data_IF_222747279291
#
_entry.id   IF_222747279291
#
_cell.length_a   1.000
_cell.length_b   1.000
_cell.length_c   1.000
_cell.angle_alpha   90.00
_cell.angle_beta   90.00
_cell.angle_gamma   90.00
#
_symmetry.space_group_name_H-M   'P 1'
#
loop_
_entity.id
_entity.type
_entity.pdbx_description
1 polymer ?
#
# COMPACT_ATOMS: atom_id res chain seq x y z
N UNK A 1 -44.86 -6.56 -11.21
CA UNK A 1 -43.74 -5.69 -11.28
C UNK A 1 -43.21 -5.86 -9.44
N UNK A 2 -43.65 -6.91 -8.57
CA UNK A 2 -43.09 -6.87 -7.53
C UNK A 2 -42.16 -7.76 -7.34
N UNK A 3 -41.81 -8.80 -8.01
CA UNK A 3 -40.86 -9.97 -8.44
C UNK A 3 -39.71 -9.49 -9.63
N UNK A 4 -40.02 -8.25 -9.97
CA UNK A 4 -38.86 -7.73 -11.05
C UNK A 4 -38.28 -6.77 -9.77
N UNK A 5 -39.01 -5.97 -8.97
CA UNK A 5 -38.02 -5.34 -7.72
C UNK A 5 -36.98 -6.27 -7.43
N UNK A 6 -37.35 -7.56 -6.81
CA UNK A 6 -37.21 -8.39 -6.14
C UNK A 6 -35.29 -8.75 -6.24
N UNK A 7 -35.42 -9.29 -8.00
CA UNK A 7 -34.93 -9.68 -8.94
C UNK A 7 -33.83 -8.52 -8.91
N UNK A 8 -33.98 -7.28 -9.34
CA UNK A 8 -33.01 -5.94 -9.43
C UNK A 8 -32.58 -5.81 -7.80
N UNK A 9 -33.15 -6.37 -6.75
CA UNK A 9 -32.30 -6.07 -5.44
C UNK A 9 -31.40 -7.35 -5.77
N UNK A 10 -31.21 -8.04 -5.68
CA UNK A 10 -30.60 -9.57 -5.90
C UNK A 10 -29.35 -9.16 -6.56
N UNK A 11 -29.52 -8.24 -8.13
CA UNK A 11 -28.30 -7.55 -8.61
C UNK A 11 -27.20 -6.60 -8.24
N UNK A 12 -27.99 -6.06 -7.43
CA UNK A 12 -27.10 -4.98 -6.57
C UNK A 12 -26.06 -5.88 -5.49
N UNK A 13 -26.26 -6.88 -5.03
CA UNK A 13 -25.63 -8.02 -3.83
C UNK A 13 -24.30 -8.55 -4.57
N UNK A 14 -24.32 -8.62 -6.19
CA UNK A 14 -23.05 -9.23 -6.86
C UNK A 14 -21.95 -8.71 -7.56
N UNK A 15 -22.35 -7.35 -6.91
CA UNK A 15 -20.94 -6.53 -6.97
C UNK A 15 -19.44 -7.06 -6.34
N UNK A 16 -18.75 -7.97 -6.55
CA UNK A 16 -16.80 -8.22 -5.98
C UNK A 16 -16.35 -6.86 -5.88
N UNK A 17 -16.47 -6.31 -5.51
CA UNK A 17 -15.01 -5.49 -5.22
C UNK A 17 -13.82 -6.06 -5.35
N UNK A 18 -12.79 -6.18 -6.67
CA UNK A 18 -11.79 -6.88 -6.76
C UNK A 18 -10.58 -5.84 -6.14
N UNK A 19 -9.92 -6.42 -5.16
CA UNK A 19 -8.57 -5.70 -5.00
C UNK A 19 -7.65 -5.87 -5.78
N UNK A 20 -6.98 -5.02 -6.38
CA UNK A 20 -5.99 -4.89 -7.16
C UNK A 20 -4.47 -5.41 -6.55
N UNK A 21 -3.36 -5.82 -7.10
CA UNK A 21 -2.27 -5.85 -6.55
C UNK A 21 -1.60 -4.52 -6.67
N UNK A 22 -1.08 -4.08 -5.69
CA UNK A 22 0.16 -2.95 -5.75
C UNK A 22 0.99 -3.52 -6.28
N UNK A 23 1.83 -2.89 -7.50
CA UNK A 23 3.19 -3.29 -7.96
C UNK A 23 3.94 -2.52 -7.08
N UNK A 24 5.61 -3.47 -7.20
CA UNK A 24 6.40 -3.58 -6.20
C UNK A 24 6.97 -2.19 -6.41
N UNK A 25 7.01 -1.18 -7.57
CA UNK A 25 7.44 0.36 -8.00
C UNK A 25 6.70 1.29 -7.18
N UNK A 26 5.24 1.04 -7.49
CA UNK A 26 4.33 1.76 -6.13
C UNK A 26 4.21 1.66 -4.72
N UNK A 27 4.43 0.46 -4.64
CA UNK A 27 4.38 0.29 -3.21
C UNK A 27 5.50 0.95 -2.65
N UNK A 28 6.91 0.92 -3.51
CA UNK A 28 8.09 1.82 -3.04
C UNK A 28 8.09 3.52 -2.87
N UNK A 29 7.05 3.88 -4.25
CA UNK A 29 6.89 4.86 -4.13
C UNK A 29 6.05 5.13 -2.84
N UNK A 30 4.87 4.77 -2.39
CA UNK A 30 4.24 5.14 -1.52
C UNK A 30 4.95 5.36 -0.19
N UNK A 31 5.98 4.00 -0.06
CA UNK A 31 6.81 3.86 1.41
C UNK A 31 7.93 5.06 1.23
N UNK A 32 8.40 5.66 0.20
CA UNK A 32 9.49 6.83 0.04
C UNK A 32 8.54 7.91 0.91
N UNK A 33 6.96 8.32 0.12
CA UNK A 33 6.67 9.42 0.27
C UNK A 33 6.10 9.32 2.07
N UNK A 34 5.62 8.14 2.06
CA UNK A 34 4.92 8.05 3.97
C UNK A 34 6.19 8.28 4.71
N UNK A 35 7.30 7.52 4.67
CA UNK A 35 8.53 7.57 5.05
C UNK A 35 9.20 9.36 5.66
N UNK A 36 8.66 9.67 4.08
CA UNK A 36 9.51 11.25 4.27
C UNK A 36 8.39 12.41 5.05
N UNK A 37 7.40 12.28 4.90
CA UNK A 37 6.44 12.48 5.51
C UNK A 37 6.48 12.74 6.66
N UNK A 38 6.09 11.43 7.52
CA UNK A 38 6.75 11.37 8.87
C UNK A 38 8.08 11.89 9.31
N UNK A 39 9.19 11.72 8.82
CA UNK A 39 10.06 11.81 9.36
C UNK A 39 10.42 13.86 9.42
N UNK A 40 10.11 14.20 8.86
CA UNK A 40 9.68 15.22 8.39
C UNK A 40 9.34 16.55 9.77
N UNK A 41 8.27 15.65 10.12
CA UNK A 41 7.86 16.56 11.66
C UNK A 41 9.18 16.35 12.97
N UNK A 42 9.88 15.56 12.39
CA UNK A 42 11.31 15.46 13.90
C UNK A 42 12.20 15.99 13.39
N UNK A 43 12.97 15.70 11.82
CA UNK A 43 14.13 15.34 11.62
C UNK A 43 13.75 16.17 9.68
N UNK A 44 13.98 17.28 9.32
CA UNK A 44 14.56 17.65 7.59
C UNK A 44 15.65 16.67 7.20
N UNK A 45 14.76 15.98 6.12
CA UNK A 45 15.33 15.31 5.32
C UNK A 45 15.10 15.11 4.25
N UNK A 46 16.15 15.37 3.26
CA UNK A 46 15.77 15.60 1.88
C UNK A 46 15.41 14.02 1.15
N UNK A 47 14.22 14.28 0.21
CA UNK A 47 13.54 13.03 -0.52
C UNK A 47 14.59 12.65 -1.14
N UNK A 48 15.72 12.73 -1.64
CA UNK A 48 16.54 12.04 -2.39
C UNK A 48 17.73 11.31 -1.48
N UNK A 49 17.77 11.34 -0.01
CA UNK A 49 18.28 10.83 0.93
C UNK A 49 17.85 9.64 1.57
N UNK A 50 16.51 9.54 0.97
CA UNK A 50 15.37 8.64 1.71
C UNK A 50 15.89 6.88 0.78
N UNK A 51 16.76 6.38 1.41
CA UNK A 51 17.35 4.95 0.87
C UNK A 51 17.11 3.74 1.85
N UNK A 52 16.61 2.60 0.97
CA UNK A 52 15.82 1.31 1.49
C UNK A 52 17.31 0.23 0.78
N UNK A 53 17.45 -0.75 2.05
CA UNK A 53 18.58 -1.52 1.99
C UNK A 53 18.20 -2.91 0.36
N UNK A 54 19.41 -3.36 0.31
CA UNK A 54 19.18 -3.79 -1.12
C UNK A 54 18.28 -5.15 -0.52
N UNK A 55 17.63 -5.43 0.40
CA UNK A 55 16.63 -6.72 0.79
C UNK A 55 15.59 -6.18 0.96
N UNK A 56 15.25 -5.06 0.49
CA UNK A 56 14.00 -4.22 0.84
C UNK A 56 13.12 -4.43 -0.25
N UNK A 57 11.50 -4.47 -0.41
CA UNK A 57 10.79 -4.93 -1.60
C UNK A 57 10.64 -6.55 -1.39
N UNK A 58 10.74 -7.44 -0.19
CA UNK A 58 10.52 -8.32 -0.27
C UNK A 58 8.80 -8.52 0.18
N UNK A 59 8.19 -9.22 -0.20
CA UNK A 59 6.65 -9.35 0.43
C UNK A 59 6.69 -10.75 1.28
N UNK A 60 5.71 -10.35 2.39
CA UNK A 60 5.87 -11.22 3.57
C UNK A 60 4.06 -10.75 4.04
N UNK A 61 3.70 -12.07 3.87
CA UNK A 61 1.73 -11.73 4.27
C UNK A 61 1.04 -10.72 3.72
N UNK A 62 1.28 -10.18 2.55
CA UNK A 62 0.66 -9.31 1.99
C UNK A 62 1.35 -7.76 2.05
N UNK A 63 2.33 -7.73 2.67
CA UNK A 63 3.04 -6.58 2.45
C UNK A 63 4.29 -6.54 1.88
N UNK A 64 4.51 -5.70 1.32
CA UNK A 64 5.84 -5.38 0.94
C UNK A 64 6.95 -4.40 1.89
N UNK A 65 7.60 -4.92 2.44
CA UNK A 65 8.66 -4.64 3.59
C UNK A 65 9.92 -3.97 3.17
N UNK A 66 9.86 -2.53 3.16
CA UNK A 66 11.10 -1.26 2.89
C UNK A 66 11.93 -1.23 3.98
N UNK A 67 13.06 -1.95 4.68
CA UNK A 67 13.98 -1.66 5.20
C UNK A 67 14.51 -0.39 5.03
N UNK A 68 15.17 0.64 6.19
CA UNK A 68 15.57 1.82 5.95
C UNK A 68 17.22 1.54 6.18
N UNK A 69 18.33 2.04 5.28
CA UNK A 69 19.86 2.11 5.42
C UNK A 69 20.34 2.95 6.73
N UNK A 70 20.98 2.42 7.26
CA UNK A 70 21.57 2.81 8.31
C UNK A 70 20.72 2.25 9.77
N UNK A 71 19.85 1.39 9.79
CA UNK A 71 18.65 1.23 11.03
C UNK A 71 17.72 1.97 11.18
N UNK A 72 17.76 3.29 10.44
CA UNK A 72 16.66 4.08 10.41
C UNK A 72 15.39 3.55 10.58
N UNK A 73 14.54 2.62 10.54
CA UNK A 73 13.44 1.86 10.50
C UNK A 73 13.08 1.10 8.96
N UNK A 74 11.92 0.89 9.14
CA UNK A 74 11.47 0.29 8.10
C UNK A 74 9.73 1.02 7.87
N UNK A 75 9.12 0.34 7.05
CA UNK A 75 8.26 0.78 6.42
C UNK A 75 7.47 -0.36 5.55
N UNK A 76 6.27 -0.96 5.93
CA UNK A 76 5.29 -1.89 5.66
C UNK A 76 4.44 -1.39 4.67
N UNK A 77 4.35 -1.46 3.42
CA UNK A 77 2.49 -1.27 2.49
C UNK A 77 2.11 -2.52 1.75
N UNK A 78 0.88 -2.52 2.56
CA UNK A 78 0.14 -3.55 1.38
C UNK A 78 0.38 -3.51 0.48
N UNK A 79 0.09 -4.75 -0.51
CA UNK A 79 -0.11 -5.69 -1.43
C UNK A 79 -1.00 -5.42 -2.57
N UNK A 80 -1.59 -5.24 -1.53
CA UNK A 80 -3.31 -4.99 -2.04
C UNK A 80 -3.66 -3.67 -2.07
N UNK A 81 -4.84 -2.84 -3.06
CA UNK A 81 -5.22 -1.60 -2.93
C UNK A 81 -6.56 -1.44 -1.91
N UNK A 82 -6.94 -2.77 -1.57
CA UNK A 82 -8.05 -2.90 -1.27
C UNK A 82 -8.06 -2.79 0.81
N UNK A 83 -6.82 -2.69 1.12
CA UNK A 83 -6.16 -3.22 2.47
C UNK A 83 -6.57 -1.74 3.57
#
# INVERSE_FOLDING_TARGET
MRKFTFILLCLLFFYSIYAKEVTLETARLIATNLYYERINDFSKLEYQEIKFTKDSGIIADNFYIFNLQDNKGFVLVSSDDAA
#
